data_IF_037068300346
#
_entry.id   IF_037068300346
#
_cell.length_a   1.000
_cell.length_b   1.000
_cell.length_c   1.000
_cell.angle_alpha   90.00
_cell.angle_beta   90.00
_cell.angle_gamma   90.00
#
_symmetry.space_group_name_H-M   'P 1'
#
loop_
_entity.id
_entity.type
_entity.pdbx_description
1 polymer ?
#
# COMPACT_ATOMS: atom_id res chain seq x y z
N UNK A 1 10.21 -2.77 11.29
CA UNK A 1 9.75 -3.83 10.88
C UNK A 1 10.14 -4.93 10.42
N UNK A 2 10.00 -6.25 11.20
CA UNK A 2 10.25 -7.23 10.79
C UNK A 2 9.86 -7.80 9.94
N UNK A 3 9.53 -8.18 8.90
CA UNK A 3 8.67 -9.18 7.70
C UNK A 3 9.10 -10.37 8.06
N UNK A 4 7.74 -10.83 8.62
CA UNK A 4 7.68 -12.32 8.42
C UNK A 4 6.34 -12.94 7.44
N UNK A 5 7.08 -13.66 6.41
CA UNK A 5 6.13 -14.34 5.58
C UNK A 5 5.13 -15.40 6.72
N UNK A 6 3.71 -15.45 6.71
CA UNK A 6 3.14 -16.68 6.92
C UNK A 6 2.40 -17.34 6.17
N UNK A 7 3.11 -18.45 5.42
CA UNK A 7 2.61 -18.86 4.54
C UNK A 7 1.80 -20.27 5.34
N UNK A 8 0.91 -21.02 4.26
CA UNK A 8 0.01 -22.20 4.54
C UNK A 8 1.26 -23.31 5.31
N UNK A 9 0.18 -24.00 6.69
CA UNK A 9 1.30 -24.77 7.54
C UNK A 9 1.42 -26.19 6.20
N UNK A 10 2.99 -26.01 5.86
CA UNK A 10 3.73 -27.37 4.92
C UNK A 10 4.64 -27.26 5.37
N UNK A 11 5.46 -28.27 5.74
CA UNK A 11 6.98 -28.73 6.13
C UNK A 11 7.84 -27.97 5.21
N UNK A 12 9.00 -27.20 5.48
CA UNK A 12 9.25 -26.56 4.61
C UNK A 12 10.16 -26.88 3.55
N UNK A 13 9.73 -27.14 2.36
CA UNK A 13 10.92 -27.56 1.46
C UNK A 13 12.17 -26.90 1.64
N UNK A 14 13.20 -28.10 1.50
CA UNK A 14 14.79 -27.36 1.50
C UNK A 14 15.53 -26.50 0.53
N UNK A 15 14.35 -26.49 -0.43
CA UNK A 15 14.81 -25.73 -1.98
C UNK A 15 14.21 -24.62 -1.74
N UNK A 16 13.62 -24.26 -0.52
CA UNK A 16 12.86 -22.90 -0.10
C UNK A 16 13.86 -21.26 0.00
N UNK A 17 14.49 -20.74 -0.90
CA UNK A 17 14.94 -19.70 -0.44
C UNK A 17 14.32 -19.09 0.99
N UNK A 18 15.11 -19.20 1.85
CA UNK A 18 14.67 -18.18 3.05
C UNK A 18 14.83 -16.94 2.59
N UNK A 19 13.82 -16.29 2.60
CA UNK A 19 13.93 -14.66 2.19
C UNK A 19 14.71 -14.11 3.67
N UNK A 20 16.06 -14.11 3.31
CA UNK A 20 16.50 -12.91 4.48
C UNK A 20 16.13 -11.59 4.65
N UNK A 21 15.72 -11.92 6.14
CA UNK A 21 15.34 -10.71 6.83
C UNK A 21 15.77 -9.57 6.29
N UNK A 22 15.61 -8.35 5.58
CA UNK A 22 16.15 -7.10 5.48
C UNK A 22 15.70 -6.31 6.40
N UNK A 23 16.78 -5.32 6.59
CA UNK A 23 16.14 -3.69 7.28
C UNK A 23 15.53 -2.78 7.35
N UNK A 24 13.97 -2.93 7.56
CA UNK A 24 13.59 -1.96 6.59
C UNK A 24 13.61 -0.99 7.30
N UNK A 25 13.64 0.84 7.06
CA UNK A 25 13.88 1.98 7.71
C UNK A 25 12.96 2.75 7.11
N UNK A 26 12.27 3.36 7.60
CA UNK A 26 10.84 4.73 7.66
C UNK A 26 11.79 5.21 7.06
N UNK A 27 11.21 5.79 5.36
CA UNK A 27 11.70 6.96 4.67
C UNK A 27 12.94 6.66 3.46
N UNK A 28 13.54 5.57 3.82
CA UNK A 28 14.80 5.28 3.25
C UNK A 28 14.41 4.39 1.74
N UNK A 29 15.33 3.79 0.74
CA UNK A 29 15.00 2.75 0.46
C UNK A 29 15.55 1.18 0.44
N UNK A 30 15.79 1.09 1.61
CA UNK A 30 15.86 -0.16 2.39
C UNK A 30 14.13 -0.92 2.92
N UNK A 31 13.20 0.27 2.86
CA UNK A 31 11.91 0.01 2.95
C UNK A 31 11.47 -0.55 1.80
N UNK A 32 11.73 0.25 0.62
CA UNK A 32 11.34 -0.19 -1.12
C UNK A 32 11.74 -1.24 -1.55
N UNK A 33 13.47 -1.77 -0.77
CA UNK A 33 13.94 -3.15 -1.28
C UNK A 33 13.49 -4.13 -0.69
N UNK A 34 12.67 -3.95 0.85
CA UNK A 34 11.80 -5.10 1.19
C UNK A 34 11.16 -5.17 0.88
N UNK A 35 9.70 -4.22 0.33
CA UNK A 35 8.70 -4.04 -0.95
C UNK A 35 9.17 -5.29 -1.91
N UNK A 36 9.97 -4.10 -2.74
CA UNK A 36 10.39 -5.07 -4.03
C UNK A 36 10.76 -6.95 -3.61
N UNK A 37 11.26 -7.22 -2.35
CA UNK A 37 11.68 -8.51 -2.04
C UNK A 37 10.78 -9.18 -1.63
N UNK A 38 9.29 -8.80 -1.44
CA UNK A 38 7.99 -9.33 -0.88
C UNK A 38 6.67 -9.81 -1.95
N UNK A 39 7.26 -9.12 -3.16
CA UNK A 39 6.45 -8.53 -4.32
C UNK A 39 7.58 -10.33 -5.00
N UNK A 40 8.29 -9.78 -5.32
CA UNK A 40 10.10 -10.84 -6.07
C UNK A 40 9.01 -12.39 -5.66
N UNK A 41 9.40 -12.60 -4.25
CA UNK A 41 9.13 -13.43 -3.52
C UNK A 41 7.46 -14.21 -3.77
N UNK A 42 7.01 -13.46 -3.96
CA UNK A 42 4.90 -13.50 -4.08
C UNK A 42 4.85 -14.22 -5.40
N UNK A 43 5.50 -13.57 -6.57
CA UNK A 43 5.52 -13.85 -7.82
C UNK A 43 6.16 -14.95 -8.23
N UNK A 44 6.84 -16.22 -7.50
CA UNK A 44 7.43 -17.03 -7.69
C UNK A 44 6.04 -18.06 -7.87
N UNK A 45 5.14 -17.88 -7.15
CA UNK A 45 3.69 -18.69 -7.45
C UNK A 45 3.06 -17.86 -8.42
N UNK A 46 3.04 -18.68 -9.51
CA UNK A 46 2.60 -18.14 -10.92
C UNK A 46 0.51 -17.74 -10.78
N UNK A 47 0.05 -18.76 -9.70
CA UNK A 47 -1.33 -18.26 -9.16
C UNK A 47 -1.96 -17.24 -8.46
N UNK A 48 -0.80 -16.11 -8.28
CA UNK A 48 -0.25 -15.37 -7.78
C UNK A 48 -0.76 -14.04 -8.73
N UNK A 49 -2.57 -13.34 -8.48
CA UNK A 49 -2.45 -12.14 -9.60
C UNK A 49 -2.74 -10.98 -9.11
N UNK A 50 -2.88 -10.82 -7.42
CA UNK A 50 -3.01 -9.65 -7.16
C UNK A 50 -2.04 -9.18 -5.71
N UNK A 51 -1.49 -7.97 -5.68
CA UNK A 51 -0.37 -7.90 -4.19
C UNK A 51 -0.73 -7.11 -3.72
N UNK A 52 -1.09 -7.16 -2.09
CA UNK A 52 -1.80 -5.99 -1.46
C UNK A 52 -0.75 -5.91 -0.36
N UNK A 53 -0.09 -4.71 -0.19
CA UNK A 53 0.75 -4.40 0.64
C UNK A 53 0.08 -4.08 2.10
N UNK A 54 0.16 -5.15 3.58
CA UNK A 54 -0.41 -4.54 4.92
C UNK A 54 0.74 -4.77 5.76
N UNK A 55 0.53 -4.46 6.90
CA UNK A 55 0.94 -3.92 7.83
C UNK A 55 0.72 -4.97 9.30
N UNK A 56 1.18 -5.11 10.51
CA UNK A 56 0.69 -5.84 11.79
C UNK A 56 -0.34 -4.80 12.14
N UNK A 57 -0.79 -3.56 11.85
CA UNK A 57 -1.85 -2.45 12.45
C UNK A 57 -2.87 -2.23 11.32
N UNK A 58 -2.58 -2.99 10.18
CA UNK A 58 -4.05 -3.12 9.01
C UNK A 58 -5.64 -3.60 9.97
N UNK A 59 -5.93 -3.71 8.96
CA UNK A 59 -7.13 -5.05 9.67
C UNK A 59 -7.99 -4.56 7.70
N UNK A 60 -8.77 -6.03 7.69
CA UNK A 60 -9.30 -5.50 6.22
C UNK A 60 -10.82 -5.39 6.97
N UNK A 61 -11.44 -4.48 6.10
CA UNK A 61 -12.79 -3.88 6.60
C UNK A 61 -13.94 -4.40 5.70
N UNK A 62 -14.05 -5.21 5.07
CA UNK A 62 -14.94 -5.93 4.62
C UNK A 62 -14.64 -7.19 4.09
N UNK A 63 -15.31 -8.20 3.96
CA UNK A 63 -15.39 -9.41 3.80
C UNK A 63 -14.43 -9.98 2.45
N UNK A 64 -13.71 -11.29 2.38
CA UNK A 64 -12.53 -11.71 1.10
C UNK A 64 -13.31 -11.85 0.09
N UNK A 65 -15.34 -12.24 -0.03
CA UNK A 65 -15.42 -12.15 -0.99
C UNK A 65 -15.84 -10.77 -1.59
N UNK A 66 -16.33 -9.87 -1.15
CA UNK A 66 -16.35 -8.63 -1.75
C UNK A 66 -15.19 -7.88 -1.87
N UNK A 67 -13.94 -8.41 -0.97
CA UNK A 67 -12.99 -7.86 -1.33
C UNK A 67 -12.17 -8.77 -3.20
N UNK A 68 -12.12 -10.06 -3.15
CA UNK A 68 -11.45 -10.21 -3.98
C UNK A 68 -12.33 -10.38 -5.18
N UNK A 69 -14.02 -9.58 -5.29
CA UNK A 69 -14.98 -9.80 -6.69
C UNK A 69 -14.29 -8.33 -6.81
N UNK A 70 -13.36 -7.26 -5.85
CA UNK A 70 -13.49 -5.96 -6.20
C UNK A 70 -12.23 -5.53 -6.62
N UNK A 71 -11.31 -7.33 -6.36
CA UNK A 71 -9.82 -6.46 -7.25
C UNK A 71 -9.95 -7.55 -8.42
N UNK A 72 -10.83 -8.41 -8.82
CA UNK A 72 -11.32 -9.80 -9.52
C UNK A 72 -11.65 -8.24 -10.92
N UNK A 73 -12.69 -7.95 -10.99
CA UNK A 73 -13.40 -6.80 -11.67
C UNK A 73 -12.58 -5.49 -11.70
N UNK A 74 -12.04 -5.11 -11.52
CA UNK A 74 -11.24 -3.90 -11.33
C UNK A 74 -10.25 -3.80 -12.89
N UNK A 75 -10.60 -2.59 -13.60
CA UNK A 75 -9.40 -2.84 -14.92
C UNK A 75 -7.94 -1.82 -14.63
N UNK A 76 -7.76 -1.55 -12.99
CA UNK A 76 -6.79 -0.68 -12.54
C UNK A 76 -6.21 -1.20 -11.42
N UNK A 77 -5.05 -0.89 -10.74
CA UNK A 77 -4.43 -1.09 -9.61
C UNK A 77 -4.58 -0.43 -8.58
N UNK A 78 -4.78 -0.17 -7.50
CA UNK A 78 -4.39 0.50 -6.45
C UNK A 78 -3.23 1.23 -5.93
N UNK A 79 -2.51 2.11 -6.67
CA UNK A 79 -1.51 3.13 -6.08
C UNK A 79 -1.72 4.49 -5.98
N UNK A 80 -1.73 4.96 -4.85
CA UNK A 80 -1.80 6.63 -5.06
C UNK A 80 -0.64 7.44 -4.92
N UNK A 81 -1.04 7.97 -6.62
CA UNK A 81 -0.17 8.75 -6.80
C UNK A 81 -0.67 10.11 -7.40
N UNK A 82 -0.10 11.17 -7.07
CA UNK A 82 -0.45 12.77 -6.67
C UNK A 82 0.60 13.69 -7.10
N UNK A 83 0.43 14.62 -7.81
CA UNK A 83 0.81 15.88 -7.78
C UNK A 83 0.74 16.83 -6.68
N UNK A 84 1.72 16.87 -5.94
CA UNK A 84 1.70 17.57 -4.48
C UNK A 84 2.23 18.93 -4.72
N UNK A 85 2.55 20.42 -5.04
CA UNK A 85 2.78 20.67 -5.00
C UNK A 85 3.38 21.63 -3.91
N UNK A 86 3.21 21.13 -2.89
CA UNK A 86 3.96 21.67 -1.71
C UNK A 86 4.94 21.34 -0.82
N UNK A 87 5.47 21.20 0.15
CA UNK A 87 7.00 21.36 0.90
C UNK A 87 6.54 19.78 0.77
N UNK A 88 5.81 18.56 1.38
CA UNK A 88 6.07 17.35 1.14
C UNK A 88 5.56 16.60 -0.21
N UNK A 89 5.28 16.94 -1.31
CA UNK A 89 5.78 16.79 -2.61
C UNK A 89 6.42 16.89 -3.81
N UNK A 90 6.63 17.97 -4.28
CA UNK A 90 7.51 18.60 -5.33
C UNK A 90 8.57 19.29 -4.25
N UNK A 91 8.17 19.45 -3.40
CA UNK A 91 9.70 20.30 -2.45
C UNK A 91 10.44 19.07 -1.51
N UNK A 92 10.12 18.14 -1.84
CA UNK A 92 11.32 16.92 -1.45
C UNK A 92 12.32 16.66 -3.34
N UNK A 93 11.71 17.11 -4.01
CA UNK A 93 12.49 16.57 -5.38
C UNK A 93 13.91 17.22 -4.91
N UNK A 94 14.68 16.53 -5.89
CA UNK A 94 15.81 16.61 -6.10
C UNK A 94 16.47 16.25 -7.96
N UNK A 95 16.99 17.58 -8.37
CA UNK A 95 16.99 18.25 -9.68
C UNK A 95 17.94 16.96 -10.55
N UNK A 96 18.75 15.99 -9.53
CA UNK A 96 19.60 15.16 -9.86
C UNK A 96 18.93 13.91 -10.56
N UNK A 97 17.63 14.07 -9.96
CA UNK A 97 16.94 12.90 -10.87
C UNK A 97 16.17 12.98 -12.08
N UNK A 98 16.38 14.32 -12.94
CA UNK A 98 16.95 14.19 -14.32
C UNK A 98 18.23 13.82 -15.08
N UNK A 99 17.54 13.32 -16.15
CA UNK A 99 16.41 13.11 -17.16
C UNK A 99 15.77 11.94 -16.55
N UNK A 100 15.81 11.27 -15.98
CA UNK A 100 14.77 10.01 -15.53
C UNK A 100 13.91 10.51 -15.13
N UNK A 101 13.40 10.97 -14.34
CA UNK A 101 12.26 11.74 -13.75
C UNK A 101 12.54 13.27 -13.38
N UNK A 102 11.62 13.74 -14.45
CA UNK A 102 11.20 14.96 -14.36
C UNK A 102 10.64 15.86 -13.43
N UNK A 103 10.61 16.57 -12.77
CA UNK A 103 9.73 17.58 -11.40
C UNK A 103 8.46 16.88 -11.73
N UNK A 104 8.09 17.81 -12.85
CA UNK A 104 6.18 17.05 -13.53
C UNK A 104 5.54 15.70 -13.51
N UNK A 105 6.95 14.83 -13.26
CA UNK A 105 6.76 13.37 -13.40
C UNK A 105 6.67 13.23 -11.67
N UNK A 106 7.06 13.92 -10.99
CA UNK A 106 7.39 13.84 -9.58
C UNK A 106 6.12 13.46 -8.77
N UNK A 107 5.81 12.05 -8.18
CA UNK A 107 4.55 11.71 -7.23
C UNK A 107 4.84 12.09 -6.23
N UNK A 108 3.69 12.03 -5.31
CA UNK A 108 3.74 11.40 -4.19
C UNK A 108 2.41 10.73 -3.72
N UNK A 109 2.43 9.63 -2.54
CA UNK A 109 1.14 9.03 -1.87
C UNK A 109 1.67 8.14 -1.15
N UNK A 110 0.82 7.12 -0.86
CA UNK A 110 0.77 6.38 0.00
C UNK A 110 1.65 5.07 0.05
N UNK A 111 2.40 4.46 1.11
CA UNK A 111 3.32 3.32 0.80
C UNK A 111 2.37 2.12 0.40
N UNK A 112 1.47 1.80 0.75
CA UNK A 112 -0.07 0.93 1.47
C UNK A 112 -0.31 0.93 -0.09
N UNK A 113 -0.22 0.45 -1.26
CA UNK A 113 -0.46 -0.19 -2.24
C UNK A 113 -1.36 -1.53 -2.63
N UNK A 114 -2.04 -1.86 -3.46
CA UNK A 114 -2.54 -3.04 -4.59
C UNK A 114 -2.03 -2.87 -5.84
N UNK A 115 -1.68 -3.95 -6.21
CA UNK A 115 -0.94 -4.34 -7.84
C UNK A 115 -1.01 -5.68 -8.05
N UNK A 116 -1.51 -5.37 -9.53
CA UNK A 116 -1.90 -6.23 -10.39
C UNK A 116 -0.66 -7.13 -11.02
N UNK A 117 -0.33 -8.32 -10.66
CA UNK A 117 0.90 -9.13 -11.22
C UNK A 117 1.92 -8.41 -12.20
N UNK A 118 1.14 -7.92 -13.41
CA UNK A 118 1.93 -7.34 -14.11
C UNK A 118 2.67 -6.11 -13.88
N UNK A 119 2.24 -5.17 -13.19
CA UNK A 119 2.56 -4.18 -12.73
C UNK A 119 3.70 -4.86 -11.05
N UNK A 120 3.22 -5.42 -10.46
CA UNK A 120 4.31 -6.26 -9.50
C UNK A 120 5.62 -6.50 -10.19
N UNK A 121 5.81 -6.98 -11.40
CA UNK A 121 6.81 -7.28 -12.13
C UNK A 121 7.25 -6.07 -12.76
N UNK A 122 6.79 -4.80 -13.27
CA UNK A 122 7.08 -3.83 -13.32
C UNK A 122 8.06 -3.46 -12.08
N UNK A 123 7.68 -3.42 -11.21
CA UNK A 123 8.44 -3.16 -9.73
C UNK A 123 9.41 -3.78 -9.41
N UNK A 124 9.73 -5.29 -9.49
CA UNK A 124 10.68 -6.20 -9.61
C UNK A 124 11.88 -5.69 -9.99
N UNK A 125 11.31 -5.92 -11.58
CA UNK A 125 12.17 -5.17 -12.78
C UNK A 125 13.06 -4.05 -12.77
N UNK A 126 12.44 -2.91 -12.19
CA UNK A 126 13.18 -1.83 -12.62
C UNK A 126 14.46 -0.97 -12.18
N UNK A 127 15.28 -1.63 -13.14
CA UNK A 127 17.09 -0.99 -12.85
C UNK A 127 17.02 0.75 -13.40
N UNK A 128 15.92 1.31 -13.67
CA UNK A 128 16.41 3.21 -14.05
C UNK A 128 15.84 3.89 -12.95
N UNK A 129 14.51 3.41 -12.44
CA UNK A 129 14.35 4.59 -11.10
C UNK A 129 15.04 4.04 -9.87
N UNK A 130 14.78 2.55 -9.65
CA UNK A 130 15.61 2.50 -8.01
C UNK A 130 16.93 2.88 -7.70
N UNK A 131 18.19 3.00 -8.82
CA UNK A 131 19.42 3.63 -8.36
C UNK A 131 18.97 5.23 -8.47
N UNK A 132 18.30 6.25 -9.11
CA UNK A 132 17.79 7.14 -8.87
C UNK A 132 17.29 7.74 -7.49
N UNK A 133 16.29 6.93 -6.98
CA UNK A 133 15.91 6.89 -5.53
C UNK A 133 16.72 7.11 -4.41
N UNK A 134 17.52 5.98 -4.98
CA UNK A 134 18.62 5.08 -4.07
C UNK A 134 19.43 6.65 -3.50
N UNK A 135 20.46 7.24 -5.13
CA UNK A 135 21.22 8.06 -4.73
C UNK A 135 20.33 9.64 -4.44
N UNK A 136 19.28 10.08 -4.57
CA UNK A 136 19.41 11.29 -4.44
C UNK A 136 17.83 11.37 -3.89
N UNK A 137 17.17 10.37 -3.43
CA UNK A 137 16.00 10.88 -2.29
C UNK A 137 16.98 10.46 -0.86
N UNK A 138 17.05 11.39 -0.57
CA UNK A 138 17.72 11.80 0.75
C UNK A 138 16.87 12.50 2.01
N UNK A 139 16.55 12.20 2.70
CA UNK A 139 16.28 13.34 3.79
C UNK A 139 16.28 14.74 3.40
N UNK A 140 15.04 15.62 3.33
CA UNK A 140 14.08 14.98 3.80
C UNK A 140 12.95 14.35 2.91
N UNK A 141 13.29 13.59 1.82
CA UNK A 141 12.66 12.52 1.05
C UNK A 141 12.48 11.41 1.47
N UNK A 142 10.77 11.08 1.59
CA UNK A 142 10.75 9.36 2.07
C UNK A 142 10.27 8.59 0.81
N UNK A 143 10.84 7.96 0.70
CA UNK A 143 11.36 6.30 -0.81
C UNK A 143 10.12 5.77 -1.01
N UNK A 144 9.57 5.12 -0.02
CA UNK A 144 8.24 4.79 0.39
C UNK A 144 7.01 5.46 -0.19
N UNK A 145 7.13 7.11 -0.05
CA UNK A 145 5.96 7.73 -0.25
C UNK A 145 6.29 7.91 -1.69
N UNK A 146 7.14 8.14 -2.52
CA UNK A 146 7.34 8.67 -3.97
C UNK A 146 7.60 7.90 -4.86
N UNK A 147 8.46 6.79 -4.58
CA UNK A 147 9.26 6.06 -5.11
C UNK A 147 8.45 5.38 -6.39
N UNK A 148 7.79 4.15 -5.86
CA UNK A 148 6.49 3.34 -6.61
C UNK A 148 5.39 4.07 -7.52
N UNK A 149 5.12 5.30 -6.81
CA UNK A 149 4.24 5.93 -7.03
C UNK A 149 5.00 6.81 -8.61
N UNK A 150 5.94 7.47 -8.23
CA UNK A 150 6.11 8.06 -9.50
C UNK A 150 6.73 7.27 -10.91
N UNK A 151 7.56 6.04 -10.30
CA UNK A 151 7.85 4.80 -11.69
C UNK A 151 6.75 4.38 -12.09
N UNK A 152 5.69 4.26 -11.48
CA UNK A 152 4.13 3.92 -12.61
C UNK A 152 3.89 4.83 -12.93
N UNK A 153 3.80 6.10 -12.11
CA UNK A 153 2.84 7.11 -12.97
C UNK A 153 3.74 7.44 -14.31
N UNK A 154 5.25 7.22 -14.75
CA UNK A 154 5.59 7.19 -16.00
C UNK A 154 5.86 6.02 -16.91
N UNK A 155 5.20 4.99 -16.30
CA UNK A 155 5.85 3.54 -17.01
C UNK A 155 4.11 3.30 -17.39
N UNK A 156 3.38 3.31 -16.46
CA UNK A 156 1.63 2.55 -16.46
C UNK A 156 0.54 3.66 -16.28
N UNK A 157 0.57 4.56 -16.24
CA UNK A 157 -0.35 5.46 -15.98
C UNK A 157 -2.01 5.88 -16.10
N UNK A 158 -2.11 4.94 -17.37
CA UNK A 158 -3.76 4.44 -17.33
C UNK A 158 -4.18 3.36 -16.64
N UNK A 159 -3.14 1.93 -15.94
CA UNK A 159 -3.43 0.87 -15.32
C UNK A 159 -3.68 1.55 -13.52
N UNK A 160 -3.28 2.29 -13.28
CA UNK A 160 -3.72 3.81 -12.28
C UNK A 160 -4.77 4.35 -11.98
N UNK A 161 -5.49 3.59 -10.46
CA UNK A 161 -6.74 4.31 -10.35
C UNK A 161 -6.48 5.13 -9.55
N UNK A 162 -5.36 5.66 -8.89
CA UNK A 162 -4.42 7.29 -8.27
C UNK A 162 -4.94 7.23 -7.27
N UNK A 163 -5.06 6.23 -6.13
CA UNK A 163 -5.98 6.27 -4.59
C UNK A 163 -5.32 4.94 -4.45
N UNK A 164 -5.18 4.74 -3.01
CA UNK A 164 -5.01 3.16 -2.46
C UNK A 164 -6.07 2.73 -1.41
N UNK A 165 -6.73 1.39 -1.76
CA UNK A 165 -7.71 1.00 -1.37
C UNK A 165 -7.25 0.51 0.16
N UNK A 166 -6.53 1.47 1.28
CA UNK A 166 -6.06 1.42 2.09
C UNK A 166 -6.96 2.48 3.11
N UNK A 167 -7.32 2.75 3.97
CA UNK A 167 -8.29 3.89 4.71
C UNK A 167 -7.16 4.47 5.66
N UNK A 168 -6.66 5.59 6.02
CA UNK A 168 -6.01 6.57 6.79
C UNK A 168 -6.29 7.67 7.20
N UNK A 169 -6.61 7.54 8.55
CA UNK A 169 -6.80 9.06 9.12
C UNK A 169 -6.43 9.97 8.87
N UNK A 170 -5.68 11.09 8.56
CA UNK A 170 -4.69 11.92 8.85
C UNK A 170 -5.22 13.39 9.52
N UNK A 171 -6.57 13.21 10.05
CA UNK A 171 -7.35 14.40 11.12
C UNK A 171 -6.53 14.82 12.30
N UNK A 172 -5.59 14.15 12.29
CA UNK A 172 -4.74 14.43 13.36
C UNK A 172 -2.83 15.20 12.96
N UNK A 173 -3.03 16.30 13.03
CA UNK A 173 -1.85 17.22 12.58
C UNK A 173 -0.31 16.34 13.34
N UNK A 174 -0.46 15.27 12.59
CA UNK A 174 1.27 14.76 12.86
C UNK A 174 2.00 13.82 12.36
N UNK A 175 2.88 13.26 11.84
CA UNK A 175 4.25 12.60 10.72
C UNK A 175 3.36 11.44 10.15
N UNK A 176 2.57 10.71 11.27
CA UNK A 176 1.63 9.85 10.99
C UNK A 176 0.26 9.54 11.16
N UNK A 177 -0.63 9.14 11.03
CA UNK A 177 -1.87 8.84 10.72
C UNK A 177 -2.04 8.17 12.20
N UNK A 178 -3.54 9.06 12.51
CA UNK A 178 -4.31 8.43 13.63
C UNK A 178 -4.09 6.71 14.02
N UNK A 179 -4.13 6.35 15.37
CA UNK A 179 -4.06 5.44 16.21
C UNK A 179 -5.17 5.06 16.59
N UNK A 180 -6.17 4.11 16.56
CA UNK A 180 -7.22 3.32 17.00
C UNK A 180 -7.35 2.54 18.00
N UNK A 181 -7.75 2.63 19.58
CA UNK A 181 -7.74 1.39 20.38
C UNK A 181 -9.30 1.36 20.62
N UNK A 182 -9.53 0.58 21.84
CA UNK A 182 -10.27 -0.02 22.15
C UNK A 182 -11.74 0.64 22.08
N UNK A 183 -11.35 1.66 22.43
CA UNK A 183 -12.71 2.72 22.32
C UNK A 183 -13.37 3.68 21.22
N UNK A 184 -12.31 3.18 20.48
CA UNK A 184 -12.43 4.27 19.07
C UNK A 184 -13.01 3.18 18.52
N UNK A 185 -13.15 1.85 18.65
CA UNK A 185 -13.91 0.59 17.74
C UNK A 185 -15.30 1.16 18.50
N UNK A 186 -16.33 1.40 17.21
CA UNK A 186 -17.76 1.29 17.25
C UNK A 186 -18.11 1.05 15.80
N UNK A 187 -19.64 0.61 16.02
CA UNK A 187 -20.32 0.10 14.51
C UNK A 187 -20.02 1.47 13.54
N UNK A 188 -20.68 2.45 14.29
CA UNK A 188 -20.66 3.80 13.66
C UNK A 188 -19.51 4.31 12.98
N UNK A 189 -17.99 4.00 13.94
CA UNK A 189 -16.97 4.42 13.21
C UNK A 189 -16.52 3.45 12.22
N UNK A 190 -16.93 2.19 12.31
CA UNK A 190 -16.52 1.14 11.67
C UNK A 190 -17.81 1.30 9.82
N UNK A 191 -18.44 1.44 9.95
CA UNK A 191 -19.62 2.17 9.08
C UNK A 191 -19.24 3.11 8.47
N UNK A 192 -18.72 4.64 9.39
CA UNK A 192 -18.28 5.48 8.70
C UNK A 192 -16.51 5.37 8.06
N UNK A 193 -15.57 4.34 8.18
CA UNK A 193 -14.69 4.01 7.39
C UNK A 193 -14.76 3.11 6.11
N UNK A 194 -16.05 2.59 6.13
CA UNK A 194 -16.86 1.72 4.92
C UNK A 194 -17.10 3.02 3.80
N UNK A 195 -17.98 3.48 4.64
CA UNK A 195 -19.01 4.44 3.41
C UNK A 195 -18.90 5.19 3.35
N UNK A 196 -18.45 6.22 4.37
CA UNK A 196 -18.26 7.78 4.75
C UNK A 196 -17.48 8.77 3.67
N UNK A 197 -17.10 7.57 2.38
CA UNK A 197 -16.41 8.51 1.19
C UNK A 197 -17.45 8.23 0.30
N UNK A 198 -17.02 8.68 -1.05
CA UNK A 198 -17.24 8.43 -2.21
C UNK A 198 -15.85 8.78 -3.46
N UNK A 199 -15.88 7.68 -4.05
CA UNK A 199 -15.12 7.65 -5.32
C UNK A 199 -15.32 6.91 -6.53
N UNK A 200 -14.24 6.76 -7.34
CA UNK A 200 -14.31 5.98 -8.76
C UNK A 200 -13.60 4.90 -8.66
N UNK A 201 -14.80 4.23 -9.24
CA UNK A 201 -13.97 2.62 -9.31
C UNK A 201 -14.94 2.19 -10.89
N UNK A 202 -13.35 1.64 -11.36
CA UNK A 202 -13.96 1.33 -13.25
C UNK A 202 -15.02 2.32 -13.92
N UNK A 203 -14.80 4.20 -13.30
CA UNK A 203 -15.33 5.15 -14.03
C UNK A 203 -16.69 5.39 -13.15
N UNK A 204 -16.99 4.53 -12.42
CA UNK A 204 -18.67 5.00 -11.82
C UNK A 204 -18.36 5.22 -10.51
N UNK A 205 -19.30 6.18 -9.74
CA UNK A 205 -18.83 6.32 -8.26
C UNK A 205 -19.37 5.35 -7.36
N UNK A 206 -18.71 5.01 -6.48
CA UNK A 206 -19.23 4.15 -5.65
C UNK A 206 -19.17 4.49 -4.13
N UNK A 207 -19.32 4.00 -3.03
CA UNK A 207 -19.09 4.20 -1.95
C UNK A 207 -17.75 3.30 -0.96
N UNK A 208 -17.74 1.91 -1.80
CA UNK A 208 -16.79 1.19 -1.68
C UNK A 208 -15.50 1.73 -1.93
N UNK A 209 -14.74 2.13 -1.55
CA UNK A 209 -13.50 3.12 -1.73
C UNK A 209 -12.07 2.36 -0.83
N UNK A 210 -12.53 1.91 0.20
CA UNK A 210 -11.01 0.99 0.98
C UNK A 210 -11.68 -0.04 1.50
N UNK A 211 -10.90 -1.26 1.19
CA UNK A 211 -10.67 -2.31 1.76
C UNK A 211 -10.25 -3.28 2.45
N UNK A 212 -9.03 -1.90 3.02
CA UNK A 212 -7.89 -1.92 4.50
C UNK A 212 -7.91 -1.06 5.05
N UNK A 213 -8.17 -0.93 6.23
CA UNK A 213 -7.65 0.22 7.19
C UNK A 213 -6.84 0.22 8.11
N UNK A 214 -6.19 1.82 8.67
CA UNK A 214 -4.82 1.69 9.76
C UNK A 214 -5.11 3.19 10.02
N UNK A 215 -4.44 3.00 11.32
CA UNK A 215 -3.51 1.98 11.94
C UNK A 215 -4.16 1.78 13.54
N UNK A 216 -4.38 0.50 13.86
CA UNK A 216 -5.03 -0.38 14.28
C UNK A 216 -3.91 -0.88 15.77
N UNK A 217 -4.07 -0.49 17.26
CA UNK A 217 -3.67 -0.61 18.01
C UNK A 217 -4.49 -2.05 18.64
N UNK A 218 -3.11 -3.03 19.59
CA UNK A 218 -3.52 -4.44 19.71
C UNK A 218 -4.87 -4.69 21.09
N UNK A 219 -5.21 -3.79 21.52
CA UNK A 219 -6.35 -2.93 22.43
C UNK A 219 -7.68 -3.13 21.30
N UNK A 220 -7.57 -2.79 20.23
CA UNK A 220 -8.78 -2.77 18.98
C UNK A 220 -9.33 -4.25 18.59
N UNK A 221 -8.65 -5.26 18.93
CA UNK A 221 -8.45 -6.43 18.57
C UNK A 221 -10.07 -6.93 19.10
N UNK A 222 -10.22 -6.99 19.84
CA UNK A 222 -11.21 -7.74 20.92
C UNK A 222 -12.94 -7.03 20.56
N UNK A 223 -12.47 -6.00 20.70
CA UNK A 223 -14.11 -5.10 19.71
C UNK A 223 -14.73 -4.88 18.48
N UNK A 224 -13.02 -5.79 17.84
CA UNK A 224 -13.41 -5.98 16.02
C UNK A 224 -13.77 -6.97 16.33
N UNK A 225 -13.46 -8.16 16.87
CA UNK A 225 -13.73 -9.12 16.93
C UNK A 225 -15.23 -9.97 16.74
N UNK A 226 -15.60 -8.72 18.11
CA UNK A 226 -17.13 -9.04 18.57
C UNK A 226 -17.97 -8.30 17.23
N UNK A 227 -17.74 -7.05 16.70
CA UNK A 227 -18.33 -6.13 15.37
C UNK A 227 -18.21 -7.10 14.34
N UNK A 228 -17.10 -8.26 14.15
CA UNK A 228 -16.55 -8.49 12.60
C UNK A 228 -18.03 -9.52 12.12
N UNK A 229 -19.12 -9.88 12.67
CA UNK A 229 -19.97 -10.93 11.87
C UNK A 229 -21.25 -9.58 11.34
N UNK A 230 -21.33 -8.62 12.47
CA UNK A 230 -22.64 -7.53 11.96
C UNK A 230 -21.84 -6.68 11.23
N UNK A 231 -20.92 -5.94 10.83
CA UNK A 231 -20.20 -4.74 10.63
C UNK A 231 -19.21 -4.89 8.82
N UNK A 232 -18.50 -6.33 9.63
CA UNK A 232 -17.18 -6.54 8.40
C UNK A 232 -17.59 -7.45 7.53
N UNK A 233 -18.61 -8.73 7.84
CA UNK A 233 -18.79 -9.87 7.06
C UNK A 233 -18.00 -10.84 7.81
N UNK A 234 -17.10 -10.72 8.56
CA UNK A 234 -17.01 -12.23 9.38
C UNK A 234 -17.43 -13.15 10.01
N UNK A 235 -17.75 -14.38 10.50
CA UNK A 235 -18.26 -15.15 11.01
C UNK A 235 -19.31 -15.88 10.43
#
# INVERSE_FOLDING_TARGET
MRCRLIGPTSPPDPSSIDAKSLVAEWGKMTMCDAERRLLANALLDISNEWFVLVSESCIPIVNFNTTYQYFLNSSQSFVMAIDDPGPYGRGRYNWNMTPEVELDQWRKGSQWFEVDRELAIEIVMDVVYHPKFKDFCRPSCYADEHYIQTMLSIEAPQALANRSVTWVDWSRIAAHPARFGRRDITEEFLREVQEGQTCLYNGQNTTLCFLFARKFAPSALEPLLELAPAVLGFG
#
